data_IF_069890725037
#
_entry.id   IF_069890725037
#
_cell.length_a   1.000
_cell.length_b   1.000
_cell.length_c   1.000
_cell.angle_alpha   90.00
_cell.angle_beta   90.00
_cell.angle_gamma   90.00
#
_symmetry.space_group_name_H-M   'P 1'
#
loop_
_entity.id
_entity.type
_entity.pdbx_description
1 polymer ?
#
# COMPACT_ATOMS: atom_id res chain seq x y z
N UNK A 1 -14.88 10.52 -21.91
CA UNK A 1 -15.39 9.46 -22.54
C UNK A 1 -16.43 10.36 -23.10
N UNK A 2 -17.10 9.04 -24.04
CA UNK A 2 -18.23 9.82 -24.72
C UNK A 2 -20.06 9.85 -23.95
N UNK A 3 -20.04 10.97 -24.35
CA UNK A 3 -21.68 11.62 -23.52
C UNK A 3 -22.64 10.40 -23.60
N UNK A 4 -22.25 9.27 -24.45
CA UNK A 4 -23.11 8.44 -24.66
C UNK A 4 -23.53 7.19 -23.77
N UNK A 5 -25.03 7.82 -22.94
CA UNK A 5 -25.43 7.21 -21.69
C UNK A 5 -25.21 5.41 -21.80
N UNK A 6 -25.28 5.00 -23.30
CA UNK A 6 -25.23 3.25 -23.54
C UNK A 6 -23.90 2.98 -23.48
N UNK A 7 -22.79 3.93 -23.84
CA UNK A 7 -21.71 3.20 -23.52
C UNK A 7 -21.31 3.41 -22.39
N UNK A 8 -21.69 4.71 -21.66
CA UNK A 8 -21.59 4.56 -19.78
C UNK A 8 -21.97 3.21 -18.95
N UNK A 9 -22.98 3.18 -19.61
CA UNK A 9 -23.98 1.51 -18.98
C UNK A 9 -22.81 0.42 -19.00
N UNK A 10 -22.55 0.44 -20.26
CA UNK A 10 -21.83 -0.82 -21.05
C UNK A 10 -20.21 -0.61 -20.49
N UNK A 11 -19.61 0.23 -20.46
CA UNK A 11 -18.16 0.55 -19.87
C UNK A 11 -18.13 0.16 -18.16
N UNK A 12 -18.88 0.39 -17.54
CA UNK A 12 -19.42 0.45 -16.05
C UNK A 12 -19.24 -0.82 -16.00
N UNK A 13 -20.65 -1.38 -16.67
CA UNK A 13 -21.03 -3.21 -16.59
C UNK A 13 -19.43 -3.81 -16.77
N UNK A 14 -18.62 -3.70 -17.28
CA UNK A 14 -17.88 -4.74 -17.87
C UNK A 14 -16.49 -4.22 -17.48
N UNK A 15 -16.32 -3.07 -16.55
CA UNK A 15 -14.99 -2.64 -15.59
C UNK A 15 -15.51 -3.75 -14.43
N UNK A 16 -16.73 -3.77 -13.82
CA UNK A 16 -17.21 -4.00 -12.72
C UNK A 16 -16.79 -5.96 -12.67
N UNK A 17 -17.54 -6.67 -13.81
CA UNK A 17 -16.94 -7.67 -13.92
C UNK A 17 -15.12 -8.46 -14.00
N UNK A 18 -14.40 -7.19 -14.75
CA UNK A 18 -13.25 -7.55 -14.75
C UNK A 18 -12.80 -7.10 -13.47
N UNK A 19 -12.68 -6.40 -12.65
CA UNK A 19 -12.34 -6.34 -11.43
C UNK A 19 -12.66 -7.57 -10.45
N UNK A 20 -14.15 -7.82 -10.71
CA UNK A 20 -14.53 -8.64 -10.01
C UNK A 20 -13.50 -10.23 -10.02
N UNK A 21 -13.33 -10.29 -11.37
CA UNK A 21 -12.76 -11.77 -12.01
C UNK A 21 -11.20 -11.42 -11.41
N UNK A 22 -10.59 -9.96 -11.60
CA UNK A 22 -9.34 -9.97 -11.68
C UNK A 22 -8.73 -10.34 -9.49
N UNK A 23 -9.85 -9.95 -8.88
CA UNK A 23 -10.01 -10.16 -7.70
C UNK A 23 -10.08 -11.75 -7.03
N UNK A 24 -10.76 -12.09 -7.71
CA UNK A 24 -11.03 -13.68 -7.82
C UNK A 24 -10.16 -14.39 -8.11
N UNK A 25 -9.24 -14.27 -9.16
CA UNK A 25 -7.82 -15.02 -9.89
C UNK A 25 -6.53 -14.43 -8.74
N UNK A 26 -6.64 -13.54 -8.37
CA UNK A 26 -6.26 -12.77 -7.29
C UNK A 26 -5.66 -13.41 -5.49
N UNK A 27 -6.91 -14.39 -5.61
CA UNK A 27 -7.68 -15.51 -4.94
C UNK A 27 -6.79 -16.69 -5.10
N UNK A 28 -6.92 -17.07 -6.10
CA UNK A 28 -6.86 -18.59 -6.65
C UNK A 28 -5.66 -18.44 -6.89
N UNK A 29 -4.40 -17.63 -7.33
CA UNK A 29 -3.54 -17.59 -7.02
C UNK A 29 -2.10 -17.72 -6.07
N UNK A 30 -2.72 -18.45 -5.22
CA UNK A 30 -2.16 -18.94 -4.06
C UNK A 30 -0.94 -19.74 -4.19
N UNK A 31 -1.65 -21.09 -5.03
CA UNK A 31 -0.32 -21.72 -5.70
C UNK A 31 0.33 -21.27 -6.80
N UNK A 32 0.42 -20.30 -7.67
CA UNK A 32 1.37 -19.68 -8.74
C UNK A 32 2.25 -19.05 -8.01
N UNK A 33 2.14 -18.89 -6.83
CA UNK A 33 2.83 -18.08 -5.54
C UNK A 33 4.08 -18.59 -5.09
N UNK A 34 3.90 -20.14 -4.86
CA UNK A 34 5.12 -21.16 -4.13
C UNK A 34 5.98 -21.26 -5.26
N UNK A 35 5.43 -21.72 -6.77
CA UNK A 35 5.59 -21.86 -7.49
C UNK A 35 7.21 -21.01 -8.20
N UNK A 36 6.80 -19.43 -8.01
CA UNK A 36 7.93 -18.37 -7.83
C UNK A 36 8.78 -18.62 -7.17
N UNK A 37 8.77 -19.53 -6.07
CA UNK A 37 9.48 -19.37 -4.85
C UNK A 37 10.43 -20.88 -5.60
N UNK A 38 10.05 -21.46 -6.79
CA UNK A 38 11.07 -22.98 -6.67
C UNK A 38 11.78 -21.91 -8.27
N UNK A 39 11.79 -20.88 -9.03
CA UNK A 39 12.27 -20.55 -10.24
C UNK A 39 12.45 -19.03 -10.30
N UNK A 40 13.34 -18.09 -9.22
CA UNK A 40 13.35 -16.89 -9.42
C UNK A 40 13.59 -15.96 -10.46
N UNK A 41 13.77 -16.92 -12.10
CA UNK A 41 14.51 -16.29 -12.76
C UNK A 41 13.08 -16.17 -13.65
N UNK A 42 11.65 -16.72 -13.49
CA UNK A 42 10.37 -16.60 -14.16
C UNK A 42 9.65 -14.86 -13.56
N UNK A 43 9.97 -14.08 -14.92
CA UNK A 43 9.32 -13.00 -14.41
C UNK A 43 7.71 -12.62 -14.53
N UNK A 44 7.12 -14.32 -14.88
CA UNK A 44 5.82 -14.22 -15.62
C UNK A 44 5.03 -13.65 -14.55
N UNK A 45 4.97 -13.85 -13.46
CA UNK A 45 3.92 -13.55 -11.85
C UNK A 45 4.07 -12.14 -12.08
N UNK A 46 5.67 -12.06 -12.00
CA UNK A 46 5.20 -10.36 -11.80
C UNK A 46 4.78 -9.23 -13.11
N UNK A 47 4.87 -9.68 -14.07
CA UNK A 47 4.67 -9.08 -15.45
C UNK A 47 3.14 -9.16 -15.26
N UNK A 48 2.78 -10.42 -14.83
CA UNK A 48 1.01 -10.45 -14.85
C UNK A 48 0.54 -9.49 -13.65
N UNK A 49 0.99 -9.79 -12.72
CA UNK A 49 0.58 -8.63 -11.55
C UNK A 49 0.82 -6.78 -12.40
N UNK A 50 2.06 -6.94 -12.33
CA UNK A 50 2.00 -5.14 -13.00
C UNK A 50 1.21 -4.58 -14.35
N UNK A 51 1.06 -5.93 -14.91
CA UNK A 51 -0.08 -5.65 -15.97
C UNK A 51 -1.16 -5.64 -15.45
N UNK A 52 -1.82 -6.39 -14.51
CA UNK A 52 -3.04 -5.94 -13.60
C UNK A 52 -3.30 -4.67 -13.53
N UNK A 53 -1.74 -4.05 -12.33
CA UNK A 53 -2.02 -3.12 -11.70
C UNK A 53 -2.81 -1.71 -12.32
N UNK A 54 -2.22 -2.21 -14.22
CA UNK A 54 -2.06 -1.16 -14.58
C UNK A 54 -3.46 -1.08 -15.45
N UNK A 55 -3.80 -2.48 -15.28
CA UNK A 55 -4.95 -2.34 -15.81
C UNK A 55 -5.93 -1.48 -14.84
N UNK A 56 -5.85 -2.40 -14.21
CA UNK A 56 -7.03 -1.51 -12.88
C UNK A 56 -7.14 -0.10 -12.42
N UNK A 57 -5.96 0.75 -12.48
CA UNK A 57 -5.81 1.92 -12.16
C UNK A 57 -6.24 2.88 -13.23
N UNK A 58 -5.98 2.10 -14.51
CA UNK A 58 -6.75 2.89 -15.90
C UNK A 58 -8.56 2.80 -16.03
N UNK A 59 -8.72 1.67 -15.19
CA UNK A 59 -10.26 1.27 -15.00
C UNK A 59 -10.85 2.06 -13.82
N UNK A 60 -9.98 2.17 -12.75
CA UNK A 60 -10.92 2.97 -11.30
C UNK A 60 -10.51 4.37 -11.75
N UNK A 61 -9.71 5.05 -12.61
CA UNK A 61 -10.16 6.89 -13.04
C UNK A 61 -10.83 6.91 -14.08
N UNK A 62 -12.18 5.83 -14.33
CA UNK A 62 -13.20 5.99 -15.03
C UNK A 62 -14.27 5.46 -14.39
N UNK A 63 -14.59 4.62 -13.33
CA UNK A 63 -15.40 4.63 -12.71
C UNK A 63 -15.76 4.82 -11.41
N UNK A 64 -16.93 4.79 -10.09
CA UNK A 64 -16.46 5.16 -8.89
C UNK A 64 -16.08 3.87 -7.69
N UNK A 65 -14.95 4.15 -7.23
CA UNK A 65 -14.34 3.28 -6.53
C UNK A 65 -14.90 3.12 -5.45
N UNK A 66 -15.64 2.89 -4.50
CA UNK A 66 -16.64 3.13 -3.43
C UNK A 66 -16.96 1.45 -3.10
N UNK A 67 -17.46 1.02 -4.30
CA UNK A 67 -18.39 -0.35 -4.45
C UNK A 67 -17.50 -1.11 -4.40
N UNK A 68 -16.19 -1.36 -4.68
CA UNK A 68 -15.01 -1.97 -4.81
C UNK A 68 -14.38 -1.97 -3.39
N UNK A 69 -13.99 -1.13 -2.67
CA UNK A 69 -13.39 -0.92 -1.27
C UNK A 69 -14.16 -1.48 -0.49
N UNK A 70 -16.07 -1.43 -0.60
CA UNK A 70 -16.66 -1.95 0.73
C UNK A 70 -16.55 -3.64 0.18
N UNK A 71 -16.35 -4.20 -1.05
CA UNK A 71 -16.48 -5.80 -1.28
C UNK A 71 -15.35 -5.98 -0.65
N UNK A 72 -14.14 -5.04 -0.76
CA UNK A 72 -12.92 -5.80 -0.31
C UNK A 72 -12.63 -5.78 1.13
N UNK A 73 -13.36 -4.48 1.70
CA UNK A 73 -13.45 -4.75 3.19
C UNK A 73 -14.52 -6.08 3.80
N UNK A 74 -15.36 -6.02 2.79
CA UNK A 74 -16.32 -7.31 3.52
C UNK A 74 -15.49 -8.58 3.34
N UNK A 75 -14.65 -8.44 2.21
CA UNK A 75 -13.89 -10.17 2.11
C UNK A 75 -12.63 -9.81 3.41
N UNK A 76 -12.06 -9.07 3.51
CA UNK A 76 -11.26 -8.53 4.79
C UNK A 76 -11.79 -9.47 6.36
N UNK A 77 -13.15 -8.93 6.40
CA UNK A 77 -13.92 -9.14 7.57
C UNK A 77 -14.08 -10.48 7.51
N UNK A 78 -14.44 -11.09 6.50
CA UNK A 78 -14.61 -12.83 6.00
C UNK A 78 -13.67 -13.47 6.33
N UNK A 79 -12.56 -13.08 6.40
CA UNK A 79 -11.16 -13.82 5.99
C UNK A 79 -9.89 -13.29 6.71
N UNK A 80 -10.19 -12.92 8.41
CA UNK A 80 -9.16 -12.47 9.61
C UNK A 80 -8.19 -13.18 9.84
N UNK A 81 -8.22 -14.55 8.82
CA UNK A 81 -6.71 -15.71 9.42
C UNK A 81 -6.66 -16.34 8.07
N UNK A 82 -7.18 -15.84 7.04
CA UNK A 82 -6.46 -16.28 5.16
C UNK A 82 -5.68 -14.92 5.36
N UNK A 83 -4.36 -14.85 5.40
CA UNK A 83 -3.09 -14.27 5.10
C UNK A 83 -3.10 -13.65 3.73
N UNK A 84 -3.25 -14.90 2.74
CA UNK A 84 -3.00 -14.68 1.33
C UNK A 84 -4.52 -13.48 0.47
N UNK A 85 -5.74 -13.84 1.22
CA UNK A 85 -6.81 -12.89 0.93
C UNK A 85 -6.29 -11.91 0.97
N UNK A 86 -5.68 -11.42 2.67
CA UNK A 86 -5.65 -9.98 3.19
C UNK A 86 -4.49 -9.56 2.40
N UNK A 87 -3.57 -10.38 2.01
CA UNK A 87 -2.31 -9.48 0.80
C UNK A 87 -2.92 -9.19 -0.40
N UNK A 88 -4.19 -10.12 -0.87
CA UNK A 88 -4.54 -9.52 -1.90
C UNK A 88 -5.30 -8.23 -1.62
N UNK A 89 -6.01 -8.50 -0.56
CA UNK A 89 -7.32 -6.95 -0.57
C UNK A 89 -6.19 -5.73 -0.20
N UNK A 90 -4.81 -6.01 0.49
CA UNK A 90 -4.05 -4.59 0.75
C UNK A 90 -3.08 -4.04 -0.54
N UNK A 91 -2.99 -5.64 -1.53
CA UNK A 91 -2.47 -5.17 -3.14
C UNK A 91 -3.47 -3.97 -3.28
N UNK A 92 -4.60 -4.89 -3.57
CA UNK A 92 -6.07 -4.27 -4.12
C UNK A 92 -5.84 -2.63 -3.80
N UNK A 93 -6.37 -2.33 -2.63
CA UNK A 93 -5.94 -1.08 -1.62
C UNK A 93 -5.22 -0.32 -2.29
N UNK A 94 -4.02 -0.93 -2.18
CA UNK A 94 -2.30 0.34 -2.53
C UNK A 94 -2.81 0.81 -4.32
N UNK A 95 -3.78 0.36 -4.89
CA UNK A 95 -4.11 0.60 -6.27
C UNK A 95 -4.97 1.42 -6.03
N UNK A 96 -6.03 1.33 -5.53
CA UNK A 96 -6.98 2.44 -4.70
C UNK A 96 -6.33 3.54 -4.27
N UNK A 97 -5.24 3.67 -3.81
CA UNK A 97 -4.66 4.54 -2.63
C UNK A 97 -3.91 5.57 -3.72
N UNK A 98 -2.97 4.98 -4.58
CA UNK A 98 -2.09 6.07 -5.80
C UNK A 98 -2.28 7.27 -6.49
N UNK A 99 -3.77 6.75 -6.47
CA UNK A 99 -3.76 8.36 -7.46
C UNK A 99 -5.44 8.99 -7.00
N UNK A 100 -5.94 8.58 -5.53
CA UNK A 100 -6.67 9.53 -4.99
C UNK A 100 -7.01 9.91 -3.86
N UNK A 101 -6.92 11.20 -3.18
CA UNK A 101 -6.68 11.78 -2.23
C UNK A 101 -7.84 10.96 -1.18
N UNK A 102 -6.95 10.88 -0.32
CA UNK A 102 -6.91 9.99 0.92
C UNK A 102 -8.53 9.88 1.35
N UNK A 103 -9.27 9.09 0.69
CA UNK A 103 -10.99 9.26 1.23
C UNK A 103 -10.67 8.27 2.61
N UNK A 104 -11.63 8.93 3.24
CA UNK A 104 -12.04 8.64 5.00
C UNK A 104 -12.44 7.39 5.00
N UNK A 105 -13.17 6.71 3.82
CA UNK A 105 -13.01 5.55 3.51
C UNK A 105 -12.36 4.26 3.58
N UNK A 106 -10.90 4.36 3.78
CA UNK A 106 -9.72 3.74 3.61
C UNK A 106 -9.83 3.30 5.06
N UNK A 107 -10.23 4.31 6.21
CA UNK A 107 -9.74 4.21 7.49
C UNK A 107 -10.01 2.91 8.07
N UNK A 108 -11.62 2.01 7.60
CA UNK A 108 -12.04 0.71 8.28
C UNK A 108 -11.34 -0.11 7.84
N UNK A 109 -10.34 0.02 6.56
CA UNK A 109 -9.19 -0.87 5.58
C UNK A 109 -8.34 -1.29 7.10
N UNK A 110 -7.80 -0.34 7.70
CA UNK A 110 -6.96 0.01 8.47
C UNK A 110 -6.98 -0.38 9.88
N UNK A 111 -8.35 -0.44 10.23
CA UNK A 111 -9.34 -0.47 11.42
C UNK A 111 -9.26 -2.59 11.58
N UNK A 112 -9.04 -3.22 10.37
CA UNK A 112 -9.07 -4.52 10.43
C UNK A 112 -7.41 -4.99 10.52
N UNK A 113 -6.10 -4.23 10.58
CA UNK A 113 -5.18 -4.54 10.49
C UNK A 113 -4.97 -5.23 11.69
N UNK A 114 -5.43 -4.26 12.98
CA UNK A 114 -4.60 -4.83 14.15
C UNK A 114 -5.12 -6.26 14.89
N UNK A 115 -6.59 -6.69 13.94
CA UNK A 115 -6.93 -7.97 14.26
C UNK A 115 -6.52 -8.83 13.43
N UNK A 116 -5.34 -8.87 12.41
CA UNK A 116 -4.83 -10.03 11.86
C UNK A 116 -3.41 -10.49 12.87
N UNK A 117 -3.76 -11.95 12.71
CA UNK A 117 -2.29 -12.86 13.98
C UNK A 117 -1.20 -12.85 12.85
N UNK A 118 0.12 -12.27 14.24
CA UNK A 118 1.44 -12.00 13.99
C UNK A 118 2.18 -13.52 13.25
N UNK A 119 1.42 -14.90 13.31
CA UNK A 119 1.88 -15.77 13.25
C UNK A 119 1.81 -16.23 11.40
N UNK A 120 1.61 -14.95 10.73
CA UNK A 120 1.64 -14.94 9.57
C UNK A 120 2.60 -15.49 8.93
N UNK A 121 2.75 -15.94 7.34
CA UNK A 121 3.79 -16.53 6.52
C UNK A 121 5.00 -15.15 6.11
N UNK A 122 6.67 -15.46 6.72
CA UNK A 122 6.73 -14.31 6.56
C UNK A 122 6.96 -13.56 5.13
N UNK A 123 7.14 -14.13 3.89
CA UNK A 123 6.89 -13.16 2.87
C UNK A 123 5.90 -12.78 2.69
N UNK A 124 4.06 -13.24 3.29
CA UNK A 124 3.02 -12.54 3.07
C UNK A 124 3.11 -10.95 3.65
N UNK A 125 3.86 -11.54 5.43
CA UNK A 125 4.28 -10.25 6.21
C UNK A 125 4.53 -9.32 5.23
N UNK A 126 5.90 -9.16 5.09
CA UNK A 126 6.83 -8.75 3.66
C UNK A 126 6.05 -7.60 3.21
N UNK A 127 5.28 -7.96 2.34
CA UNK A 127 4.32 -7.72 1.40
C UNK A 127 4.07 -6.73 1.93
N UNK A 128 2.77 -7.26 2.96
CA UNK A 128 1.77 -6.63 3.82
C UNK A 128 2.40 -5.43 4.12
N UNK A 129 4.23 -5.54 5.17
CA UNK A 129 4.28 -4.62 5.29
C UNK A 129 4.84 -3.50 4.21
N UNK A 130 5.40 -4.28 2.99
CA UNK A 130 5.45 -3.18 2.04
C UNK A 130 4.51 -2.22 1.24
N UNK A 131 3.48 -2.84 1.35
CA UNK A 131 2.13 -1.62 0.83
C UNK A 131 2.26 -1.02 2.02
N UNK A 132 2.03 -1.74 3.24
CA UNK A 132 2.19 -0.36 4.51
C UNK A 132 2.99 0.88 4.49
N UNK A 133 3.63 0.39 4.21
CA UNK A 133 5.15 1.49 3.45
C UNK A 133 4.72 2.37 3.01
N UNK A 134 4.22 1.74 1.48
CA UNK A 134 4.48 2.84 0.11
C UNK A 134 3.05 3.95 0.86
N UNK A 135 2.24 3.28 1.48
CA UNK A 135 0.91 3.51 2.09
C UNK A 135 1.28 5.14 2.82
N UNK A 136 1.87 5.05 3.93
CA UNK A 136 2.86 5.56 4.81
C UNK A 136 3.53 7.09 4.24
N UNK A 137 4.49 6.58 3.17
CA UNK A 137 4.91 7.62 2.35
C UNK A 137 4.17 8.61 1.43
N UNK A 138 3.05 7.70 1.08
CA UNK A 138 2.07 8.87 0.54
C UNK A 138 1.45 9.81 0.91
N UNK A 139 0.67 8.78 2.28
CA UNK A 139 0.27 10.13 3.03
C UNK A 139 0.82 10.92 3.58
N UNK A 140 2.05 11.35 3.64
CA UNK A 140 3.25 12.09 4.57
C UNK A 140 3.04 13.15 3.30
N UNK A 141 2.86 13.54 2.33
CA UNK A 141 3.29 13.92 1.33
C UNK A 141 1.98 15.13 1.01
N UNK A 142 0.81 14.39 1.83
CA UNK A 142 -0.66 15.12 2.03
C UNK A 142 -0.17 16.16 3.32
N UNK A 143 -0.24 17.86 2.98
CA UNK A 143 0.11 18.95 3.99
C UNK A 143 -0.69 18.64 5.22
N UNK A 144 -1.60 18.12 5.23
CA UNK A 144 -2.44 18.09 6.64
C UNK A 144 -3.67 16.70 6.55
N UNK A 145 -3.10 16.04 7.84
CA UNK A 145 -3.85 14.88 8.39
C UNK A 145 -5.30 15.47 9.04
N UNK A 146 -6.12 14.68 8.85
CA UNK A 146 -7.50 14.48 9.54
C UNK A 146 -7.24 13.75 10.71
N UNK A 147 -8.18 14.22 11.79
CA UNK A 147 -7.98 13.34 12.69
C UNK A 147 -8.38 11.53 12.38
N UNK A 148 -9.24 11.53 11.58
CA UNK A 148 -9.48 9.54 11.03
C UNK A 148 -8.05 9.04 10.43
N UNK A 149 -7.39 10.28 9.95
CA UNK A 149 -5.78 9.39 9.08
C UNK A 149 -5.33 9.33 10.07
N UNK A 150 -4.94 9.72 11.42
CA UNK A 150 -4.52 9.64 12.25
C UNK A 150 -4.56 8.71 13.31
N UNK A 151 -5.69 8.11 13.29
CA UNK A 151 -6.38 6.78 13.68
C UNK A 151 -5.85 5.54 13.12
N UNK A 152 -5.70 5.79 11.46
CA UNK A 152 -5.85 4.92 10.88
C UNK A 152 -3.80 5.24 11.07
N UNK A 153 -3.33 5.70 10.79
CA UNK A 153 -1.25 5.45 10.91
C UNK A 153 -1.34 4.51 12.46
N UNK A 154 -2.20 5.13 13.17
CA UNK A 154 -2.18 4.09 14.66
C UNK A 154 -2.49 2.99 14.36
N UNK A 155 -3.70 2.71 13.27
CA UNK A 155 -3.34 0.64 13.68
C UNK A 155 -2.53 0.21 12.45
N UNK A 156 -2.19 0.78 11.58
CA UNK A 156 -0.47 0.57 10.99
C UNK A 156 0.33 0.20 11.81
N UNK A 157 0.55 1.46 13.05
CA UNK A 157 1.62 1.04 13.70
C UNK A 157 1.47 0.37 14.77
N UNK A 158 0.26 -0.22 15.18
CA UNK A 158 0.05 -1.05 16.42
C UNK A 158 0.11 -2.10 15.38
N UNK A 159 -0.27 -2.94 14.21
CA UNK A 159 -0.09 -4.00 13.67
C UNK A 159 1.71 -4.10 12.77
N UNK A 160 2.57 -3.32 12.49
CA UNK A 160 3.59 -3.33 12.30
C UNK A 160 4.48 -3.69 13.74
N UNK A 161 4.23 -3.41 14.71
CA UNK A 161 4.41 -3.64 16.13
C UNK A 161 4.37 -5.57 16.55
N UNK A 162 3.47 -5.83 15.88
CA UNK A 162 3.19 -7.25 15.86
C UNK A 162 4.72 -8.23 15.01
N UNK A 163 4.59 -7.29 13.97
CA UNK A 163 5.34 -8.00 12.88
C UNK A 163 7.30 -7.51 12.98
N UNK A 164 7.54 -7.21 14.45
CA UNK A 164 8.84 -6.36 14.30
C UNK A 164 9.87 -6.41 13.04
N UNK A 165 10.38 -7.81 12.83
CA UNK A 165 11.23 -8.31 12.10
C UNK A 165 11.30 -8.16 10.75
N UNK A 166 10.26 -8.20 10.25
CA UNK A 166 9.54 -7.90 8.98
C UNK A 166 9.22 -6.33 8.73
N UNK A 167 8.74 -5.39 9.71
CA UNK A 167 8.97 -4.23 9.61
C UNK A 167 10.28 -3.39 10.09
N UNK A 168 11.18 -3.74 10.70
CA UNK A 168 12.51 -2.84 10.50
C UNK A 168 13.01 -3.53 9.06
N UNK A 169 13.33 -5.22 8.47
CA UNK A 169 13.75 -4.95 7.17
C UNK A 169 13.25 -4.40 6.03
N UNK A 170 12.16 -3.97 5.94
CA UNK A 170 11.07 -2.87 5.09
C UNK A 170 11.17 -1.96 5.18
N UNK A 171 10.86 -1.32 6.44
CA UNK A 171 10.85 0.12 6.78
C UNK A 171 12.52 0.79 6.44
N UNK A 172 13.16 -0.11 6.80
CA UNK A 172 14.49 0.31 5.95
C UNK A 172 15.33 1.08 7.53
N UNK A 173 15.19 0.71 8.47
CA UNK A 173 16.51 1.18 9.74
C UNK A 173 17.32 0.58 9.71
N UNK A 174 17.64 0.84 8.68
CA UNK A 174 18.99 0.43 7.88
C UNK A 174 20.06 1.58 8.78
N UNK A 175 21.08 1.46 9.27
CA UNK A 175 21.55 2.48 10.33
C UNK A 175 22.49 2.96 9.11
N UNK A 176 22.66 2.74 8.11
CA UNK A 176 23.15 4.04 7.05
C UNK A 176 22.70 5.15 6.33
N UNK A 177 21.09 5.22 6.69
CA UNK A 177 20.33 5.99 6.33
C UNK A 177 20.35 7.24 6.79
N UNK A 178 21.33 7.25 8.01
CA UNK A 178 22.20 8.62 8.77
C UNK A 178 23.07 9.06 8.34
N UNK A 179 23.91 8.36 7.45
CA UNK A 179 25.31 9.43 7.15
C UNK A 179 24.81 9.99 5.57
N UNK A 180 23.40 10.25 4.29
CA UNK A 180 23.71 10.59 3.42
C UNK A 180 22.69 12.08 3.47
N UNK A 181 22.58 12.79 5.21
CA UNK A 181 21.68 14.21 5.01
C UNK A 181 22.49 14.88 6.07
N UNK A 182 23.74 15.22 6.12
CA UNK A 182 24.85 15.72 7.24
C UNK A 182 25.62 16.53 6.44
N UNK A 183 25.25 16.75 4.64
CA UNK A 183 25.93 17.57 3.69
C UNK A 183 25.82 19.21 3.84
N UNK A 184 24.90 19.20 3.85
CA UNK A 184 23.93 20.85 4.07
C UNK A 184 23.99 21.60 5.15
N UNK A 185 24.53 21.04 6.16
CA UNK A 185 25.05 22.20 7.62
C UNK A 185 26.28 22.86 7.07
N UNK A 186 25.63 23.88 6.49
CA UNK A 186 26.34 25.39 6.31
C UNK A 186 26.79 25.73 7.69
N UNK A 187 28.42 25.74 7.72
CA UNK A 187 29.41 25.95 9.22
C UNK A 187 28.81 27.70 8.74
N UNK A 188 27.71 28.15 9.26
CA UNK A 188 27.60 29.74 9.68
C UNK A 188 27.86 30.12 10.76
N UNK A 189 29.27 30.33 11.17
CA UNK A 189 30.11 30.80 12.57
C UNK A 189 31.15 30.36 12.74
N UNK A 190 31.88 31.57 11.34
CA UNK A 190 33.14 31.97 11.75
C UNK A 190 33.14 33.08 12.93
N UNK A 191 33.18 32.66 13.76
CA UNK A 191 33.04 34.08 14.98
C UNK A 191 34.65 34.98 14.78
N UNK A 192 34.56 36.13 14.15
CA UNK A 192 35.96 37.19 14.02
C UNK A 192 36.11 37.37 15.38
N UNK A 193 36.76 37.01 16.02
CA UNK A 193 37.29 37.77 17.72
C UNK A 193 38.62 38.67 16.94
N UNK A 194 37.88 39.91 17.22
CA UNK A 194 39.19 41.16 16.64
C UNK A 194 39.90 41.50 18.02
N UNK A 195 40.94 40.85 17.59
CA UNK A 195 42.11 41.29 18.69
C UNK A 195 42.40 42.60 19.08
N UNK A 196 41.72 43.87 19.26
CA UNK A 196 41.92 44.52 19.66
C UNK A 196 43.48 44.69 20.23
N UNK A 197 44.54 45.00 19.74
CA UNK A 197 46.00 44.90 20.20
C UNK A 197 45.97 46.49 21.33
N UNK A 198 46.58 46.49 22.29
CA UNK A 198 46.98 47.95 22.80
C UNK A 198 48.26 48.25 22.45
#
# INVERSE_FOLDING_TARGET
>A
MSDNPKFKYLFEKYASIFITQTLRTFFLNESMKNEYLICPSDTFIIDVRANTERCLKTLLERIPVQPYLNHVISIMRASQTDFSRIECCLFFVSILTKDTHFPVDFHEVFELLPNFPANSPSLLTERCCKHLKDFIYQARNHRSFSDAQKASFDCIHKWLAKVPESAIKILGYDENSGRDKHHDIIPDFEVKIGSSSI
#
